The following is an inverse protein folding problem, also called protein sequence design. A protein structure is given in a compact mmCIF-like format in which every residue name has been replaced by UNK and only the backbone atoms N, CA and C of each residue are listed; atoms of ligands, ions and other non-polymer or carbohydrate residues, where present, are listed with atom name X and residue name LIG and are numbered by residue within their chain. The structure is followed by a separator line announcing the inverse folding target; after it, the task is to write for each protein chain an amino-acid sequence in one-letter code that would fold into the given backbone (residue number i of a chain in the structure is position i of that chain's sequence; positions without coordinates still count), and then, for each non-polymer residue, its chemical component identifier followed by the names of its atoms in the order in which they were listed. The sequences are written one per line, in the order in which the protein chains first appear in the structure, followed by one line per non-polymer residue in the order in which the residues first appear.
data_IF_735928300332
#
_entry.id   IF_735928300332
#
_cell.length_a   1.000
_cell.length_b   1.000
_cell.length_c   1.000
_cell.angle_alpha   90.00
_cell.angle_beta   90.00
_cell.angle_gamma   90.00
#
_symmetry.space_group_name_H-M   'P 1'
#
loop_
_entity.id
_entity.type
_entity.pdbx_description
1 polymer ?
#
# COMPACT_ATOMS: atom_id res chain seq x y z
N UNK A 1 4.90 81.63 47.78
CA UNK A 1 4.13 81.09 46.68
C UNK A 1 5.46 79.75 46.01
N UNK A 2 6.20 79.58 46.79
CA UNK A 2 7.80 78.70 45.99
C UNK A 2 7.65 77.24 46.18
N UNK A 3 6.44 76.89 47.53
CA UNK A 3 6.75 75.06 47.39
C UNK A 3 5.49 74.60 46.56
N UNK A 4 5.45 74.89 45.56
CA UNK A 4 4.09 74.06 44.63
C UNK A 4 4.81 73.82 43.66
N UNK A 5 5.95 74.62 43.08
CA UNK A 5 6.56 73.88 41.76
C UNK A 5 7.85 72.73 41.86
N UNK A 6 8.02 72.54 43.23
CA UNK A 6 9.17 71.62 43.96
C UNK A 6 7.94 70.23 43.30
N UNK A 7 6.88 70.11 43.98
CA UNK A 7 6.14 68.45 44.29
C UNK A 7 5.81 68.43 42.37
N UNK A 8 5.67 69.11 41.81
CA UNK A 8 5.70 68.70 40.28
C UNK A 8 7.09 68.35 39.56
N UNK A 9 7.98 68.77 39.96
CA UNK A 9 8.94 67.72 39.43
C UNK A 9 9.50 66.59 40.10
N UNK A 10 8.85 66.36 41.52
CA UNK A 10 8.60 64.80 41.82
C UNK A 10 7.94 64.14 41.06
N UNK A 11 6.57 64.66 40.75
CA UNK A 11 5.72 63.86 40.10
C UNK A 11 6.18 63.52 38.23
N UNK A 12 6.99 64.06 38.14
CA UNK A 12 7.80 63.52 36.31
C UNK A 12 8.07 62.18 36.69
N UNK A 13 9.38 61.85 38.18
CA UNK A 13 9.62 61.00 37.93
C UNK A 13 9.06 59.46 38.08
N UNK A 14 7.51 59.59 39.00
CA UNK A 14 6.66 58.65 39.39
C UNK A 14 5.71 58.68 37.81
N UNK A 15 5.94 59.43 36.69
CA UNK A 15 5.23 59.11 35.71
C UNK A 15 5.90 58.24 35.13
N UNK A 16 7.11 58.49 34.84
CA UNK A 16 8.33 57.48 33.83
C UNK A 16 8.49 56.31 34.56
N UNK A 17 8.53 56.21 35.89
CA UNK A 17 8.52 54.28 36.31
C UNK A 17 7.06 54.00 36.24
N UNK A 18 5.88 54.95 36.39
CA UNK A 18 4.91 54.03 35.79
C UNK A 18 4.67 53.45 34.22
N UNK A 19 5.26 54.73 33.37
CA UNK A 19 5.00 54.15 31.85
C UNK A 19 5.75 53.30 31.69
N UNK A 20 7.32 52.88 32.79
CA UNK A 20 8.42 51.59 32.29
C UNK A 20 7.47 50.56 32.66
N UNK A 21 7.11 50.19 33.83
CA UNK A 21 5.95 49.48 34.28
C UNK A 21 5.26 48.52 33.01
N UNK A 22 4.62 49.71 32.12
CA UNK A 22 3.66 49.12 31.49
C UNK A 22 4.16 48.84 30.09
N UNK A 23 4.99 49.81 29.80
CA UNK A 23 6.04 49.04 28.53
C UNK A 23 6.68 47.50 29.13
N UNK A 24 7.10 46.96 30.10
CA UNK A 24 7.86 46.02 30.72
C UNK A 24 6.52 44.81 30.50
N UNK A 25 5.37 44.91 31.12
CA UNK A 25 3.98 43.94 30.78
C UNK A 25 3.64 44.12 29.35
N UNK A 26 3.99 45.06 28.62
CA UNK A 26 3.80 44.88 27.18
C UNK A 26 4.52 44.33 26.00
N UNK A 27 5.71 44.42 26.75
CA UNK A 27 6.94 43.56 25.52
C UNK A 27 7.02 41.89 26.28
N UNK A 28 6.54 41.45 27.51
CA UNK A 28 6.03 39.96 28.22
C UNK A 28 5.15 39.71 27.64
N UNK A 29 3.97 40.42 27.36
CA UNK A 29 2.99 39.96 26.98
C UNK A 29 3.00 39.66 25.26
N UNK A 30 3.54 40.63 25.02
CA UNK A 30 3.90 40.16 23.39
C UNK A 30 4.99 39.14 23.10
N UNK A 31 6.23 39.13 23.87
CA UNK A 31 7.00 37.84 23.44
C UNK A 31 6.04 36.58 23.94
N UNK A 32 5.14 36.68 25.20
CA UNK A 32 4.62 35.08 25.07
C UNK A 32 3.59 35.02 24.25
N UNK A 33 2.61 35.80 23.47
CA UNK A 33 2.37 35.65 22.38
C UNK A 33 3.17 35.09 21.05
N UNK A 34 4.21 35.74 21.17
CA UNK A 34 4.92 35.32 19.62
C UNK A 34 5.55 34.04 20.11
N UNK A 35 6.35 33.54 21.01
CA UNK A 35 6.37 31.85 21.52
C UNK A 35 4.90 31.11 21.31
N UNK A 36 4.05 31.60 21.26
CA UNK A 36 2.68 30.86 20.81
C UNK A 36 2.43 30.71 19.90
N UNK A 37 2.56 31.74 19.18
CA UNK A 37 2.38 31.70 17.43
C UNK A 37 3.51 31.18 16.92
N UNK A 38 4.69 30.94 16.96
CA UNK A 38 6.01 30.36 16.73
C UNK A 38 5.32 28.92 16.79
N UNK A 39 5.39 28.07 18.35
CA UNK A 39 5.39 26.97 18.76
C UNK A 39 4.09 26.02 17.57
N UNK A 40 2.65 26.98 17.11
CA UNK A 40 1.77 26.79 16.63
C UNK A 40 2.15 27.03 14.90
N UNK A 41 2.96 28.00 14.45
CA UNK A 41 3.68 27.72 13.38
C UNK A 41 4.24 26.72 12.88
N UNK A 42 5.33 26.16 13.98
CA UNK A 42 6.17 25.29 13.53
C UNK A 42 5.13 23.70 13.64
N UNK A 43 4.16 23.87 14.48
CA UNK A 43 3.55 22.79 14.74
C UNK A 43 2.20 22.61 13.05
N UNK A 44 2.05 23.67 12.56
CA UNK A 44 1.29 23.90 11.01
C UNK A 44 1.98 23.43 10.24
N UNK A 45 3.33 23.69 10.18
CA UNK A 45 4.34 23.68 8.77
C UNK A 45 4.82 22.33 9.27
N UNK A 46 4.92 21.63 10.15
CA UNK A 46 5.35 19.54 10.29
C UNK A 46 3.80 19.01 9.73
N UNK A 47 2.94 19.47 10.27
CA UNK A 47 1.96 18.94 9.46
C UNK A 47 1.38 18.75 7.92
N UNK A 48 1.84 20.40 7.50
CA UNK A 48 1.64 20.73 6.02
C UNK A 48 2.79 19.46 5.59
N UNK A 49 4.09 19.62 5.89
CA UNK A 49 5.30 18.88 5.43
C UNK A 49 4.65 17.39 5.47
N UNK A 50 4.56 16.54 6.20
CA UNK A 50 3.88 15.08 6.51
C UNK A 50 2.78 14.67 5.86
N UNK A 51 1.40 15.70 5.42
CA UNK A 51 0.40 15.60 4.93
C UNK A 51 1.23 15.95 3.13
N UNK A 52 1.44 16.65 2.71
CA UNK A 52 2.66 16.50 1.72
C UNK A 52 3.36 15.65 1.20
N UNK A 53 4.08 15.00 1.86
CA UNK A 53 5.10 13.56 1.69
C UNK A 53 3.70 12.69 1.74
N UNK A 54 3.18 12.18 2.50
CA UNK A 54 2.00 10.94 2.25
C UNK A 54 0.51 10.90 1.10
N UNK A 55 0.74 12.76 1.32
CA UNK A 55 -0.06 12.85 -0.63
C UNK A 55 0.40 12.16 -1.57
N UNK A 56 2.08 12.98 -1.36
CA UNK A 56 2.99 12.49 -2.82
C UNK A 56 3.16 10.77 -2.91
N UNK A 57 3.28 10.22 -1.56
CA UNK A 57 3.57 8.66 -1.39
C UNK A 57 2.35 8.10 -1.68
N UNK A 58 1.20 8.21 -1.55
CA UNK A 58 0.07 8.10 -1.74
C UNK A 58 -0.41 8.00 -3.55
N UNK A 59 -0.20 8.96 -4.50
CA UNK A 59 0.04 9.23 -5.58
C UNK A 59 0.81 9.01 -6.44
N UNK A 60 2.23 8.47 -5.88
CA UNK A 60 3.40 7.94 -6.24
C UNK A 60 3.43 6.52 -6.80
N UNK A 61 2.57 5.73 -4.96
CA UNK A 61 2.71 4.16 -4.50
C UNK A 61 1.88 3.48 -5.67
N UNK A 62 1.94 3.51 -6.61
CA UNK A 62 1.64 2.47 -7.67
C UNK A 62 1.94 1.34 -8.41
N UNK A 63 1.21 -0.07 -8.33
CA UNK A 63 1.69 -1.25 -8.70
C UNK A 63 1.19 -1.32 -10.48
N UNK A 64 2.45 -1.71 -10.73
CA UNK A 64 2.30 -1.50 -12.59
C UNK A 64 2.35 -3.62 -12.64
N UNK A 65 1.33 -3.89 -13.80
CA UNK A 65 2.16 -4.96 -14.56
C UNK A 65 2.85 -5.47 -15.42
N UNK A 66 3.69 -6.21 -14.90
CA UNK A 66 4.81 -6.61 -15.62
C UNK A 66 5.52 -7.71 -16.39
N UNK A 67 5.08 -7.69 -17.70
CA UNK A 67 4.32 -8.80 -18.91
C UNK A 67 3.34 -8.94 -18.69
N UNK A 68 3.10 -10.43 -19.51
CA UNK A 68 2.00 -11.09 -19.88
C UNK A 68 1.28 -11.49 -18.80
N UNK A 69 0.09 -11.90 -18.26
CA UNK A 69 -0.49 -12.42 -17.60
C UNK A 69 -0.48 -13.43 -18.19
N UNK A 70 0.02 -14.92 -17.27
CA UNK A 70 0.35 -15.94 -17.69
C UNK A 70 -0.86 -17.28 -16.95
N UNK A 71 -0.97 -18.07 -17.31
CA UNK A 71 -1.73 -18.80 -17.09
C UNK A 71 -1.76 -20.49 -17.44
N UNK A 72 -2.21 -21.65 -16.64
CA UNK A 72 -1.99 -23.03 -16.50
C UNK A 72 -3.36 -23.88 -17.03
N UNK A 73 -3.60 -24.04 -18.20
CA UNK A 73 -4.93 -24.70 -18.03
C UNK A 73 -4.70 -26.47 -18.50
N UNK A 74 -5.68 -27.14 -17.50
CA UNK A 74 -5.96 -28.46 -17.91
C UNK A 74 -6.56 -28.41 -18.81
N UNK A 75 -5.63 -29.40 -20.18
CA UNK A 75 -6.25 -29.29 -21.97
C UNK A 75 -7.47 -30.60 -21.86
N UNK A 76 -7.45 -31.62 -20.68
CA UNK A 76 -8.38 -32.90 -21.08
C UNK A 76 -9.85 -32.03 -20.03
N UNK A 77 -9.68 -31.36 -19.36
CA UNK A 77 -10.85 -30.47 -18.84
C UNK A 77 -11.16 -29.10 -19.40
N UNK A 78 -10.68 -28.48 -20.21
CA UNK A 78 -10.89 -27.50 -21.08
C UNK A 78 -10.85 -25.98 -19.84
N UNK A 79 -10.31 -26.04 -18.95
CA UNK A 79 -10.40 -25.39 -17.85
C UNK A 79 -9.13 -25.15 -17.14
N UNK A 80 -8.90 -23.55 -16.60
CA UNK A 80 -8.09 -22.86 -16.19
C UNK A 80 -7.92 -23.17 -14.86
N UNK A 81 -6.19 -23.85 -14.45
CA UNK A 81 -6.27 -23.97 -13.32
C UNK A 81 -5.75 -22.97 -12.10
N UNK A 82 -5.00 -22.49 -12.43
CA UNK A 82 -4.38 -21.10 -12.10
C UNK A 82 -3.89 -20.21 -13.40
N UNK A 83 -3.65 -18.76 -12.86
CA UNK A 83 -2.72 -17.74 -13.22
C UNK A 83 -2.27 -16.82 -13.39
N UNK A 84 -1.48 -16.40 -12.97
CA UNK A 84 -0.06 -15.47 -12.54
C UNK A 84 0.09 -14.09 -13.50
N UNK A 85 0.18 -12.99 -12.78
CA UNK A 85 0.04 -11.78 -12.80
C UNK A 85 1.38 -10.91 -12.22
N UNK A 86 2.39 -10.71 -13.11
CA UNK A 86 3.34 -10.20 -12.63
C UNK A 86 3.33 -8.93 -12.36
N UNK A 87 3.56 -8.44 -11.78
CA UNK A 87 3.77 -7.18 -10.63
C UNK A 87 4.81 -6.54 -10.25
N UNK A 88 5.15 -5.32 -10.56
CA UNK A 88 6.38 -4.20 -9.66
C UNK A 88 5.59 -2.97 -9.76
N UNK A 89 6.18 -2.48 -8.30
CA UNK A 89 6.44 -0.73 -8.23
C UNK A 89 6.35 -0.29 -9.82
N UNK A 90 5.49 0.73 -9.77
CA UNK A 90 5.62 1.84 -11.00
C UNK A 90 7.33 2.30 -10.45
N UNK A 91 8.03 2.50 -11.68
CA UNK A 91 8.98 3.62 -11.57
C UNK A 91 8.93 4.68 -10.91
N UNK A 92 9.66 4.71 -9.73
CA UNK A 92 9.57 5.97 -9.35
C UNK A 92 8.75 6.37 -7.94
N UNK A 93 7.80 4.83 -7.64
CA UNK A 93 7.24 4.97 -6.74
C UNK A 93 7.36 4.36 -5.90
N UNK A 94 6.65 4.72 -4.34
CA UNK A 94 7.24 4.04 -3.14
C UNK A 94 6.87 2.67 -2.82
N UNK A 95 7.83 2.03 -1.69
CA UNK A 95 7.30 0.82 -2.04
C UNK A 95 6.18 0.35 -1.00
N UNK A 96 5.52 -0.86 -1.31
CA UNK A 96 4.12 -1.34 -1.25
C UNK A 96 4.38 -2.34 -0.15
N UNK A 97 3.49 -2.27 0.88
CA UNK A 97 3.41 -3.53 1.26
C UNK A 97 2.45 -4.65 1.68
N UNK A 98 2.87 -5.66 0.86
CA UNK A 98 1.78 -6.66 0.57
C UNK A 98 1.76 -7.68 2.08
N UNK A 99 1.82 -7.69 2.82
CA UNK A 99 1.93 -8.51 3.92
C UNK A 99 0.18 -9.23 3.94
N UNK A 100 -0.21 -10.02 4.61
CA UNK A 100 -2.05 -10.67 4.43
C UNK A 100 -2.74 -10.00 5.01
N UNK A 101 -1.90 -8.85 6.53
CA UNK A 101 -2.81 -8.21 7.51
C UNK A 101 -3.91 -6.75 6.70
N UNK A 102 -2.49 -6.40 5.58
CA UNK A 102 -2.53 -5.45 5.02
C UNK A 102 -3.01 -4.97 3.77
N UNK A 103 -3.28 -6.32 3.03
CA UNK A 103 -3.24 -5.91 1.37
C UNK A 103 -4.45 -7.19 1.21
N UNK A 104 -5.37 -6.73 0.79
CA UNK A 104 -6.38 -7.85 0.41
C UNK A 104 -6.66 -8.27 -1.27
N UNK A 105 -6.58 -9.59 -1.74
CA UNK A 105 -6.83 -9.54 -3.29
C UNK A 105 -8.39 -10.19 -3.51
N UNK A 106 -8.93 -9.80 -4.30
CA UNK A 106 -10.18 -9.41 -4.52
C UNK A 106 -9.85 -10.43 -5.66
N UNK A 107 -11.48 -11.13 -6.15
CA UNK A 107 -11.34 -12.35 -7.45
C UNK A 107 -12.77 -11.81 -7.73
N UNK A 108 -13.42 -11.50 -9.17
CA UNK A 108 -14.68 -11.91 -9.55
C UNK A 108 -14.32 -12.38 -11.04
N UNK A 109 -15.99 -13.17 -11.26
CA UNK A 109 -15.94 -13.40 -12.39
C UNK A 109 -17.28 -13.09 -12.78
N UNK A 110 -18.28 -13.17 -14.08
CA UNK A 110 -19.02 -12.94 -14.32
C UNK A 110 -20.31 -13.70 -13.30
N UNK A 111 -19.82 -14.48 -12.73
CA UNK A 111 -21.24 -15.28 -11.74
C UNK A 111 -20.16 -15.65 -10.33
N UNK A 112 -19.11 -15.02 -9.94
CA UNK A 112 -18.30 -15.87 -8.75
C UNK A 112 -17.77 -14.29 -8.32
N UNK A 113 -18.17 -14.22 -7.04
CA UNK A 113 -17.31 -12.80 -6.19
C UNK A 113 -16.60 -13.34 -4.90
N UNK A 114 -15.75 -12.91 -5.14
CA UNK A 114 -14.61 -13.36 -4.05
C UNK A 114 -13.80 -12.26 -3.16
N UNK A 115 -14.33 -11.49 -1.88
CA UNK A 115 -13.98 -10.11 -1.66
C UNK A 115 -12.59 -10.49 -0.87
N UNK A 116 -12.01 -11.67 -0.46
CA UNK A 116 -10.61 -11.71 -0.28
C UNK A 116 -10.08 -13.16 -0.56
N UNK A 117 -9.26 -13.81 -1.22
CA UNK A 117 -8.98 -14.87 -1.45
C UNK A 117 -7.13 -14.64 -1.23
N UNK A 118 -6.74 -13.81 -0.32
CA UNK A 118 -5.03 -13.64 -0.54
C UNK A 118 -4.91 -14.79 1.08
N UNK A 119 -4.23 -15.31 0.74
CA UNK A 119 -3.42 -16.26 1.87
C UNK A 119 -1.72 -15.68 2.32
N UNK A 120 -1.80 -15.03 1.63
CA UNK A 120 -0.38 -14.87 1.95
C UNK A 120 0.92 -14.65 0.94
N UNK A 121 2.25 -14.83 1.52
CA UNK A 121 3.24 -14.10 0.33
C UNK A 121 4.22 -15.28 1.01
N UNK A 122 5.36 -15.70 -0.02
CA UNK A 122 6.45 -16.24 0.06
C UNK A 122 7.74 -15.21 0.26
N UNK A 123 8.24 -15.08 1.37
CA UNK A 123 8.83 -13.87 1.57
C UNK A 123 10.44 -14.54 1.55
N UNK A 124 10.47 -15.71 1.71
CA UNK A 124 12.55 -15.89 1.87
C UNK A 124 12.30 -17.03 0.64
N UNK A 125 13.18 -16.47 -0.32
CA UNK A 125 14.16 -16.59 -1.44
C UNK A 125 13.28 -16.21 -2.64
N UNK A 126 13.32 -16.81 -3.78
CA UNK A 126 12.59 -16.37 -4.97
C UNK A 126 12.43 -17.37 -5.74
N UNK A 127 10.91 -17.49 -6.38
CA UNK A 127 10.74 -18.71 -7.34
C UNK A 127 10.61 -18.14 -8.78
N UNK A 128 11.40 -18.68 -9.52
CA UNK A 128 11.24 -18.68 -11.37
C UNK A 128 10.68 -19.70 -12.00
N UNK A 129 9.53 -20.15 -11.11
CA UNK A 129 7.91 -20.95 -11.96
C UNK A 129 7.18 -21.04 -10.60
N UNK A 130 6.08 -20.55 -11.32
CA UNK A 130 4.86 -20.99 -10.59
C UNK A 130 4.39 -22.49 -9.87
N UNK A 131 4.75 -23.10 -10.42
CA UNK A 131 4.13 -24.50 -9.64
C UNK A 131 5.47 -24.80 -8.77
N UNK A 132 6.72 -24.25 -8.64
CA UNK A 132 7.39 -24.66 -7.62
C UNK A 132 7.02 -23.62 -6.50
N UNK A 133 6.61 -22.33 -6.81
CA UNK A 133 5.87 -21.23 -5.78
C UNK A 133 4.95 -21.81 -5.20
N UNK A 134 3.83 -22.82 -5.88
CA UNK A 134 2.84 -23.12 -5.66
C UNK A 134 2.70 -24.53 -4.44
N UNK A 135 3.67 -25.17 -4.77
CA UNK A 135 4.79 -26.28 -3.88
C UNK A 135 4.90 -25.74 -2.67
N UNK A 136 5.81 -24.69 -2.53
CA UNK A 136 6.08 -23.94 -1.50
C UNK A 136 4.94 -23.60 -0.34
N UNK A 137 4.13 -22.70 -1.43
CA UNK A 137 2.93 -22.32 -0.42
C UNK A 137 2.10 -23.02 0.34
N UNK A 138 1.94 -24.15 -0.30
CA UNK A 138 1.72 -25.60 0.79
C UNK A 138 2.35 -25.98 1.76
N UNK A 139 3.55 -26.10 1.34
CA UNK A 139 4.97 -26.67 2.38
C UNK A 139 4.46 -25.04 3.54
N UNK A 140 4.25 -23.77 3.55
CA UNK A 140 4.22 -22.89 4.18
C UNK A 140 2.71 -23.14 4.77
N UNK A 141 1.54 -23.80 4.30
CA UNK A 141 0.23 -23.87 4.88
C UNK A 141 -0.71 -23.12 4.23
N UNK A 142 -0.10 -21.78 3.40
CA UNK A 142 -1.17 -21.01 2.78
C UNK A 142 -2.03 -21.82 1.70
N UNK A 143 -2.07 -22.99 1.23
CA UNK A 143 -2.67 -23.48 0.54
C UNK A 143 -3.56 -24.83 0.98
N UNK A 144 -4.35 -26.01 1.28
CA UNK A 144 -4.81 -26.95 2.10
C UNK A 144 -4.24 -28.30 0.84
N UNK A 145 -4.07 -28.11 -0.23
CA UNK A 145 -3.05 -29.04 -1.49
C UNK A 145 -3.21 -28.35 -2.49
N UNK A 146 -2.06 -29.03 -3.18
CA UNK A 146 -1.86 -28.45 -4.40
C UNK A 146 -2.77 -28.77 -5.40
N UNK A 147 -3.36 -27.49 -6.30
CA UNK A 147 -4.48 -27.20 -7.15
C UNK A 147 -4.68 -28.45 -8.65
N UNK A 148 -3.67 -29.18 -8.92
CA UNK A 148 -4.13 -30.43 -9.62
C UNK A 148 -3.50 -31.84 -8.68
N UNK A 149 -3.24 -31.76 -7.57
CA UNK A 149 -3.98 -33.10 -6.99
C UNK A 149 -4.99 -33.33 -6.54
N UNK A 150 -5.83 -34.58 -6.71
CA UNK A 150 -7.18 -34.86 -6.14
C UNK A 150 -7.88 -34.30 -6.20
N UNK A 151 -9.48 -33.93 -5.05
CA UNK A 151 -9.89 -32.75 -4.96
C UNK A 151 -9.64 -31.25 -4.90
N UNK A 152 -8.49 -30.94 -5.25
CA UNK A 152 -7.74 -29.52 -5.49
C UNK A 152 -8.10 -28.54 -4.02
N UNK A 153 -7.57 -27.41 -4.55
CA UNK A 153 -8.16 -26.34 -3.56
C UNK A 153 -9.76 -26.70 -3.14
N UNK A 154 -9.65 -26.24 -1.44
CA UNK A 154 -11.03 -26.40 -0.68
C UNK A 154 -11.71 -24.90 -1.34
N UNK A 155 -10.88 -23.88 -1.43
CA UNK A 155 -11.50 -22.48 -1.46
C UNK A 155 -10.51 -21.74 -2.62
N UNK A 156 -11.02 -21.32 -3.39
CA UNK A 156 -10.14 -20.38 -4.38
C UNK A 156 -9.14 -19.48 -3.28
N UNK A 157 -7.98 -19.09 -3.67
CA UNK A 157 -7.20 -18.36 -3.21
C UNK A 157 -6.28 -17.95 -3.55
N UNK A 158 -5.16 -17.22 -3.61
CA UNK A 158 -4.47 -16.23 -4.24
C UNK A 158 -3.26 -15.72 -2.97
N UNK A 159 -2.04 -15.97 -3.66
CA UNK A 159 -0.89 -15.82 -2.87
C UNK A 159 0.42 -14.78 -4.00
N UNK A 160 1.20 -13.95 -3.21
CA UNK A 160 2.33 -13.58 -3.87
C UNK A 160 3.77 -14.11 -3.61
N UNK A 161 4.41 -14.25 -4.16
CA UNK A 161 5.72 -14.44 -4.57
C UNK A 161 6.85 -13.87 -5.91
N UNK A 162 7.77 -14.00 -4.82
CA UNK A 162 8.94 -12.67 -5.62
C UNK A 162 9.68 -13.87 -7.12
N UNK A 163 9.94 -12.97 -8.12
CA UNK A 163 11.14 -13.48 -8.93
C UNK A 163 12.20 -13.14 -8.89
N UNK A 164 12.09 -11.82 -8.44
CA UNK A 164 12.93 -10.84 -8.20
C UNK A 164 12.91 -10.15 -6.59
N UNK A 165 13.82 -10.78 -5.56
CA UNK A 165 13.71 -10.28 -4.72
C UNK A 165 15.41 -10.46 -3.86
N UNK A 166 15.40 -8.93 -3.01
CA UNK A 166 16.32 -8.43 -2.67
C UNK A 166 17.02 -8.33 -1.37
N UNK A 167 15.34 -8.43 -0.18
CA UNK A 167 15.38 -8.21 1.17
C UNK A 167 14.88 -9.21 2.33
N UNK A 168 14.39 -10.06 1.43
CA UNK A 168 13.48 -11.22 2.01
C UNK A 168 12.50 -10.70 2.99
N UNK A 169 11.29 -9.57 2.60
CA UNK A 169 10.14 -8.91 3.38
C UNK A 169 9.40 -9.05 2.96
N UNK A 170 7.79 -8.86 3.46
CA UNK A 170 6.86 -8.59 2.52
C UNK A 170 6.65 -7.25 1.84
N UNK A 171 7.39 -6.60 1.63
CA UNK A 171 7.33 -5.32 1.35
C UNK A 171 8.26 -4.93 -0.31
N UNK A 172 6.74 -4.84 -1.83
CA UNK A 172 7.59 -5.00 -3.26
C UNK A 172 8.48 -3.44 -2.98
N UNK A 173 9.46 -3.51 -2.90
CA UNK A 173 10.82 -2.77 -3.62
C UNK A 173 11.02 -2.18 -4.65
N UNK A 174 11.14 -1.18 -4.71
CA UNK A 174 11.96 -0.80 -6.64
C UNK A 174 12.96 -1.73 -6.82
N UNK A 175 12.53 -1.82 -7.92
CA UNK A 175 13.46 -3.51 -8.85
C UNK A 175 13.24 -4.59 -8.57
N UNK A 176 12.49 -4.76 -7.40
CA UNK A 176 11.62 -6.24 -7.23
C UNK A 176 10.62 -6.41 -7.82
N UNK A 177 10.73 -7.52 -8.71
CA UNK A 177 9.83 -7.89 -9.31
C UNK A 177 9.03 -9.16 -8.44
N UNK A 178 7.31 -9.18 -7.97
CA UNK A 178 6.66 -10.25 -7.29
C UNK A 178 5.95 -10.92 -8.58
N UNK A 179 4.86 -11.70 -8.36
CA UNK A 179 3.66 -12.77 -9.25
C UNK A 179 2.48 -12.69 -8.23
N UNK A 180 1.68 -12.04 -8.45
CA UNK A 180 0.25 -12.03 -8.27
C UNK A 180 -0.47 -13.68 -8.72
N UNK A 181 -0.41 -15.22 -7.89
CA UNK A 181 -0.46 -15.91 -8.33
C UNK A 181 -2.05 -16.32 -7.25
N UNK A 182 -3.20 -16.39 -8.50
CA UNK A 182 -4.34 -16.81 -8.34
C UNK A 182 -4.45 -18.39 -9.28
N UNK A 183 -5.04 -19.25 -7.71
CA UNK A 183 -5.26 -20.90 -8.07
C UNK A 183 -6.56 -20.90 -7.51
N UNK A 184 -7.29 -21.90 -8.05
CA UNK A 184 -8.79 -22.01 -8.27
C UNK A 184 -9.02 -23.24 -7.26
N UNK A 185 -10.36 -23.38 -7.18
CA UNK A 185 -10.92 -24.45 -6.42
C UNK A 185 -11.44 -24.94 -7.60
N UNK A 186 -11.33 -26.52 -7.37
CA UNK A 186 -12.32 -27.17 -8.82
C UNK A 186 -13.46 -26.91 -9.59
N UNK A 187 -14.30 -26.67 -8.81
CA UNK A 187 -15.55 -26.37 -9.11
C UNK A 187 -15.57 -24.78 -9.57
N UNK A 188 -14.91 -23.74 -9.28
CA UNK A 188 -14.58 -22.32 -9.54
C UNK A 188 -13.90 -22.11 -10.75
N UNK A 189 -12.98 -23.05 -11.16
CA UNK A 189 -11.99 -23.08 -12.60
C UNK A 189 -12.65 -22.51 -13.57
N UNK A 190 -12.25 -21.05 -14.11
CA UNK A 190 -13.00 -20.26 -15.64
C UNK A 190 -12.46 -21.56 -16.61
N UNK A 191 -13.62 -20.96 -17.67
CA UNK A 191 -13.62 -22.08 -19.11
C UNK A 191 -13.34 -20.73 -19.75
N UNK A 192 -12.63 -21.35 -21.00
CA UNK A 192 -12.58 -20.72 -22.55
C UNK A 192 -13.96 -19.15 -22.65
N UNK A 193 -13.23 -18.16 -22.88
CA UNK A 193 -14.04 -16.77 -22.89
C UNK A 193 -14.53 -16.51 -21.57
N UNK A 194 -14.79 -17.04 -20.53
CA UNK A 194 -14.46 -16.59 -19.26
C UNK A 194 -13.99 -15.06 -19.50
N UNK A 195 -14.60 -14.37 -18.35
CA UNK A 195 -13.77 -13.21 -17.97
C UNK A 195 -12.85 -13.23 -16.66
N UNK A 196 -11.62 -12.89 -16.34
CA UNK A 196 -11.21 -13.18 -14.74
C UNK A 196 -10.63 -11.77 -14.37
N UNK A 197 -11.00 -11.27 -13.25
CA UNK A 197 -11.12 -10.06 -12.78
C UNK A 197 -10.09 -10.48 -11.38
N UNK A 198 -8.85 -9.67 -11.37
CA UNK A 198 -7.91 -9.41 -10.16
C UNK A 198 -7.76 -8.12 -9.44
N UNK A 199 -8.38 -7.60 -8.56
CA UNK A 199 -7.88 -6.67 -7.51
C UNK A 199 -7.32 -6.94 -6.67
N UNK A 200 -5.86 -6.13 -6.67
CA UNK A 200 -4.89 -6.05 -5.10
C UNK A 200 -4.93 -4.72 -4.57
N UNK A 201 -5.56 -4.51 -3.77
CA UNK A 201 -6.08 -3.70 -3.09
C UNK A 201 -5.09 -3.77 -1.59
N UNK A 202 -4.24 -2.30 -1.63
CA UNK A 202 -3.18 -2.28 -0.52
C UNK A 202 -3.50 -1.28 -0.42
N UNK A 203 -2.67 -0.78 1.43
CA UNK A 203 -2.90 0.48 2.58
C UNK A 203 -2.64 1.59 1.80
N UNK A 204 -1.77 1.52 1.02
CA UNK A 204 -0.97 2.60 0.75
C UNK A 204 -0.59 2.65 -1.05
N UNK A 205 -1.41 3.69 -1.87
CA UNK A 205 -1.36 3.48 -3.24
C UNK A 205 -2.69 2.93 -3.98
N UNK A 206 -2.66 3.43 -5.50
CA UNK A 206 -3.34 3.03 -5.93
C UNK A 206 -3.81 1.73 -6.23
N UNK A 207 -5.25 1.01 -5.93
CA UNK A 207 -5.51 -0.53 -6.30
C UNK A 207 -4.69 -0.97 -7.75
N UNK A 208 -4.42 -2.31 -7.76
CA UNK A 208 -4.09 -2.76 -9.28
C UNK A 208 -4.96 -3.30 -9.71
N UNK A 209 -5.56 -3.42 -11.09
CA UNK A 209 -7.34 -3.93 -11.21
C UNK A 209 -6.57 -4.79 -12.53
N UNK A 210 -6.97 -5.73 -13.00
CA UNK A 210 -6.25 -7.09 -13.72
C UNK A 210 -7.48 -7.62 -14.24
N UNK A 211 -8.00 -6.87 -15.54
CA UNK A 211 -8.82 -8.08 -15.97
C UNK A 211 -8.90 -8.47 -17.58
N UNK A 212 -9.11 -9.79 -17.72
CA UNK A 212 -8.23 -10.89 -18.98
C UNK A 212 -9.70 -11.42 -18.88
N UNK A 213 -9.80 -11.84 -20.27
CA UNK A 213 -10.08 -12.85 -21.08
C UNK A 213 -9.83 -14.42 -21.08
N UNK A 214 -10.36 -15.59 -20.51
CA UNK A 214 -9.39 -16.85 -20.80
C UNK A 214 -9.19 -17.20 -22.22
N UNK A 215 -8.31 -17.49 -23.25
CA UNK A 215 -8.60 -18.13 -24.45
C UNK A 215 -9.02 -19.37 -24.17
N UNK A 216 -8.95 -19.95 -25.66
CA UNK A 216 -8.83 -21.73 -25.93
C UNK A 216 -7.93 -22.12 -25.10
N UNK A 217 -8.39 -23.18 -24.49
CA UNK A 217 -7.03 -23.83 -23.73
C UNK A 217 -6.99 -25.28 -24.47
N UNK A 218 -5.66 -24.75 -25.42
CA UNK A 218 -5.06 -25.76 -26.35
C UNK A 218 -3.87 -26.29 -25.73
N UNK A 219 -3.12 -25.51 -24.89
CA UNK A 219 -1.60 -25.61 -24.27
C UNK A 219 -1.85 -25.76 -22.37
N UNK A 220 -1.51 -26.50 -22.30
CA UNK A 220 -0.97 -26.32 -20.71
C UNK A 220 -0.24 -24.76 -20.20
N UNK A 221 0.41 -24.55 -21.08
CA UNK A 221 0.43 -22.77 -20.53
C UNK A 221 0.04 -22.09 -21.56
N UNK A 222 -0.87 -21.21 -21.05
CA UNK A 222 -1.81 -20.14 -22.24
C UNK A 222 -1.28 -18.34 -21.50
N UNK A 223 -1.74 -17.62 -22.59
CA UNK A 223 -1.34 -16.25 -22.24
C UNK A 223 -2.53 -15.74 -22.13
N UNK A 224 -2.94 -14.99 -21.47
CA UNK A 224 -4.08 -14.40 -20.72
C UNK A 224 -4.11 -12.93 -21.48
N UNK A 225 -3.07 -12.63 -21.96
CA UNK A 225 -2.67 -11.21 -22.84
C UNK A 225 -2.03 -9.92 -21.78
#
# INVERSE_FOLDING_TARGET
MKKSKQRQKLRRGVIGIESAIVLIAFVMVAAALSFVILNMGFSTTQKAKTTIASGLDEASSAMEITGGVTGHGNVTQNRLTYYAVPIKVSPGGQSVNVETGNTAIRYYSKNLVFESTYRGILTNGTYSNSTAAIVAAKNAGMINQLPWAGNGLNETSAIVYFTVNKNNNSILDIGENAVVLMMFKNSDRPTSLDTVNTEVIVPTGALLSVKRMVPSISDTVVELG
#
